data_IF_654707572527
#
_entry.id   IF_654707572527
#
_cell.length_a   1.000
_cell.length_b   1.000
_cell.length_c   1.000
_cell.angle_alpha   90.00
_cell.angle_beta   90.00
_cell.angle_gamma   90.00
#
_symmetry.space_group_name_H-M   'P 1'
#
loop_
_entity.id
_entity.type
_entity.pdbx_description
1 polymer ?
#
# COMPACT_ATOMS: atom_id res chain seq x y z
N UNK A 1 -20.96 -24.30 14.29
CA UNK A 1 -19.84 -23.97 14.47
C UNK A 1 -18.49 -24.25 14.49
N UNK A 2 -17.87 -24.54 13.20
CA UNK A 2 -16.73 -24.91 13.09
C UNK A 2 -15.95 -23.67 12.07
N UNK A 3 -14.69 -23.36 13.14
CA UNK A 3 -14.13 -21.81 12.09
C UNK A 3 -13.58 -23.16 11.06
N UNK A 4 -13.32 -22.81 10.14
CA UNK A 4 -12.58 -23.34 8.52
C UNK A 4 -11.27 -21.91 9.33
N UNK A 5 -10.06 -22.41 9.50
CA UNK A 5 -8.76 -22.21 9.83
C UNK A 5 -8.46 -21.64 8.32
N UNK A 6 -8.28 -20.48 8.11
CA UNK A 6 -8.11 -19.24 7.48
C UNK A 6 -6.95 -19.83 6.09
N UNK A 7 -6.59 -21.44 5.70
CA UNK A 7 -5.64 -21.29 5.20
C UNK A 7 -6.33 -21.32 3.88
N UNK A 8 -6.14 -20.49 3.03
CA UNK A 8 -5.90 -20.65 1.30
C UNK A 8 -5.28 -21.70 0.65
N UNK A 9 -6.19 -22.70 0.23
CA UNK A 9 -5.74 -23.99 -0.80
C UNK A 9 -4.57 -23.24 -1.67
N UNK A 10 -3.35 -23.70 -1.93
CA UNK A 10 -2.15 -23.87 -2.21
C UNK A 10 -2.78 -23.62 -3.83
N UNK A 11 -3.57 -24.45 -4.15
CA UNK A 11 -3.79 -25.04 -5.82
C UNK A 11 -4.69 -23.21 -6.13
N UNK A 12 -5.15 -22.27 -4.90
CA UNK A 12 -5.77 -21.39 -5.71
C UNK A 12 -5.14 -20.20 -5.65
N UNK A 13 -3.74 -20.13 -5.09
CA UNK A 13 -2.66 -19.34 -4.76
C UNK A 13 -1.86 -19.84 -5.92
N UNK A 14 -1.45 -20.70 -6.58
CA UNK A 14 -1.11 -21.43 -7.72
C UNK A 14 -1.66 -20.48 -8.75
N UNK A 15 -2.94 -19.93 -9.06
CA UNK A 15 -3.18 -19.62 -10.30
C UNK A 15 -2.47 -18.44 -10.59
N UNK A 16 -1.92 -17.38 -9.14
CA UNK A 16 -1.34 -16.50 -9.83
C UNK A 16 0.13 -16.53 -10.08
N UNK A 17 0.69 -15.46 -11.12
CA UNK A 17 2.04 -16.18 -12.05
C UNK A 17 3.13 -16.03 -10.47
N UNK A 18 2.63 -15.29 -9.62
CA UNK A 18 4.19 -14.43 -8.63
C UNK A 18 3.90 -15.84 -7.47
N UNK A 19 3.00 -16.69 -7.98
CA UNK A 19 2.95 -17.99 -6.38
C UNK A 19 3.55 -19.37 -7.26
N UNK A 20 3.44 -19.34 -8.42
CA UNK A 20 4.24 -20.42 -9.11
C UNK A 20 5.49 -20.57 -9.16
N UNK A 21 6.25 -21.48 -8.58
CA UNK A 21 7.03 -22.37 -8.97
C UNK A 21 8.29 -21.51 -7.89
N UNK A 22 7.60 -21.32 -6.92
CA UNK A 22 8.47 -20.50 -5.48
C UNK A 22 9.25 -21.77 -4.67
N UNK A 23 9.51 -22.66 -5.43
CA UNK A 23 10.95 -23.57 -4.50
C UNK A 23 10.04 -24.09 -3.41
N UNK A 24 10.41 -25.08 -2.63
CA UNK A 24 10.23 -25.92 -1.55
C UNK A 24 9.86 -25.32 -0.15
N UNK A 25 10.65 -24.06 0.24
CA UNK A 25 10.70 -23.37 1.07
C UNK A 25 9.30 -22.31 0.83
N UNK A 26 8.95 -21.66 -0.62
CA UNK A 26 8.14 -20.99 -0.64
C UNK A 26 6.25 -21.97 -1.23
N UNK A 27 6.84 -23.01 -1.15
CA UNK A 27 5.15 -23.98 -0.98
C UNK A 27 5.07 -24.14 0.43
N UNK A 28 5.87 -24.55 1.06
CA UNK A 28 5.46 -24.68 2.69
C UNK A 28 5.29 -23.43 3.16
N UNK A 29 5.52 -22.02 3.00
CA UNK A 29 5.06 -21.11 3.27
C UNK A 29 3.47 -20.19 3.16
N UNK A 30 3.09 -20.92 1.61
CA UNK A 30 1.70 -20.99 0.95
C UNK A 30 1.11 -21.80 1.50
N UNK A 31 1.53 -22.99 2.13
CA UNK A 31 0.23 -24.22 2.58
C UNK A 31 -0.26 -23.64 3.88
N UNK A 32 0.80 -22.76 4.78
CA UNK A 32 -0.15 -22.21 5.80
C UNK A 32 -0.18 -20.72 5.59
N UNK A 33 -0.51 -19.75 4.75
CA UNK A 33 -0.83 -18.67 4.35
C UNK A 33 -2.47 -18.46 4.40
N UNK A 34 -2.65 -17.30 5.40
CA UNK A 34 -3.81 -16.96 5.94
C UNK A 34 -4.62 -16.02 4.99
N UNK A 35 -3.43 -15.12 4.44
CA UNK A 35 -3.77 -14.14 3.64
C UNK A 35 -2.81 -13.95 2.56
N UNK A 36 -2.71 -13.69 1.63
CA UNK A 36 -1.78 -13.69 -0.05
C UNK A 36 -2.09 -12.89 -1.09
N UNK A 37 -1.69 -11.36 -1.33
CA UNK A 37 -1.45 -10.38 -2.34
C UNK A 37 -1.00 -10.72 -3.17
N UNK A 38 -1.16 -10.82 -4.73
CA UNK A 38 -0.32 -10.75 -5.84
C UNK A 38 -0.51 -9.17 -6.41
N UNK A 39 0.53 -8.62 -6.15
CA UNK A 39 0.88 -7.53 -6.36
C UNK A 39 1.87 -7.02 -7.73
N UNK A 40 1.13 -6.78 -8.99
CA UNK A 40 2.04 -6.84 -10.17
C UNK A 40 1.76 -8.40 -11.19
N UNK A 41 2.68 -8.49 -12.17
CA UNK A 41 3.20 -9.83 -12.44
C UNK A 41 4.16 -10.53 -12.16
N UNK A 42 5.08 -9.96 -10.71
CA UNK A 42 6.92 -10.33 -10.33
C UNK A 42 6.56 -10.33 -8.42
N UNK A 43 5.43 -9.49 -7.85
CA UNK A 43 5.77 -9.36 -6.73
C UNK A 43 4.37 -9.65 -5.50
N UNK A 44 4.75 -10.61 -4.30
CA UNK A 44 3.41 -10.73 -3.63
C UNK A 44 3.84 -11.05 -2.67
N UNK A 45 2.70 -10.56 -1.18
CA UNK A 45 3.10 -10.81 -0.08
C UNK A 45 1.93 -12.04 0.62
N UNK A 46 2.42 -12.69 1.46
CA UNK A 46 1.58 -14.05 2.08
C UNK A 46 2.08 -13.39 3.68
N UNK A 47 0.76 -13.54 4.10
CA UNK A 47 0.86 -14.01 6.04
C UNK A 47 0.41 -15.20 6.38
N UNK A 48 1.12 -15.94 6.64
CA UNK A 48 0.86 -16.96 7.44
C UNK A 48 0.05 -17.41 8.61
N UNK A 49 -0.82 -18.47 8.96
CA UNK A 49 -1.40 -18.48 9.99
C UNK A 49 -0.73 -17.79 11.78
N UNK A 50 1.01 -18.29 11.48
CA UNK A 50 1.31 -17.49 12.38
C UNK A 50 1.55 -16.65 12.48
N UNK A 51 1.02 -15.70 11.00
CA UNK A 51 1.27 -13.87 11.64
C UNK A 51 2.44 -13.39 11.29
N UNK A 52 3.29 -14.51 10.25
CA UNK A 52 4.73 -14.19 9.42
C UNK A 52 4.36 -13.82 8.50
N UNK A 53 4.66 -12.30 7.90
CA UNK A 53 4.59 -11.93 6.72
C UNK A 53 5.96 -12.13 5.70
N UNK A 54 6.09 -12.32 4.42
CA UNK A 54 6.30 -12.82 3.53
C UNK A 54 6.36 -12.01 2.52
N UNK A 55 7.40 -11.35 1.49
CA UNK A 55 7.57 -11.15 0.40
C UNK A 55 7.92 -11.87 -0.57
N UNK A 56 7.21 -11.91 -1.74
CA UNK A 56 7.78 -13.06 -2.63
C UNK A 56 8.57 -11.96 -3.89
N UNK A 57 9.35 -12.38 -4.55
CA UNK A 57 9.93 -11.45 -5.18
C UNK A 57 10.60 -11.81 -6.77
N UNK A 58 9.96 -11.97 -7.89
CA UNK A 58 10.76 -12.41 -9.39
C UNK A 58 11.57 -11.62 -9.88
N UNK A 59 12.63 -11.79 -9.79
CA UNK A 59 13.67 -10.51 -10.71
C UNK A 59 13.54 -10.93 -12.46
N UNK A 60 12.48 -11.97 -12.72
CA UNK A 60 12.03 -12.42 -13.96
C UNK A 60 10.93 -13.17 -14.22
N UNK A 61 9.68 -12.92 -14.26
CA UNK A 61 8.72 -13.40 -14.26
C UNK A 61 8.78 -15.17 -15.08
N UNK A 62 9.22 -14.85 -16.01
CA UNK A 62 9.46 -16.23 -16.75
C UNK A 62 11.18 -17.31 -16.48
N UNK A 63 11.43 -16.56 -15.27
CA UNK A 63 12.80 -17.18 -14.24
C UNK A 63 12.35 -17.96 -13.43
N UNK A 64 12.36 -19.32 -12.16
CA UNK A 64 12.17 -20.00 -11.20
C UNK A 64 12.58 -19.30 -10.66
N UNK A 65 13.52 -18.04 -10.06
CA UNK A 65 14.18 -17.36 -9.79
C UNK A 65 13.46 -16.42 -8.29
N UNK A 66 12.41 -17.14 -7.85
CA UNK A 66 11.93 -16.46 -6.58
C UNK A 66 13.06 -16.56 -5.07
N UNK A 67 12.77 -14.82 -5.01
CA UNK A 67 13.37 -14.40 -3.83
C UNK A 67 12.19 -14.15 -2.72
N UNK A 68 12.66 -15.12 -1.72
CA UNK A 68 11.85 -15.01 -0.72
C UNK A 68 12.63 -14.23 0.70
N UNK A 69 11.82 -13.68 1.48
CA UNK A 69 12.44 -12.89 2.13
C UNK A 69 11.32 -12.36 3.41
N UNK A 70 11.37 -12.43 4.37
CA UNK A 70 10.57 -12.31 5.52
C UNK A 70 11.03 -10.75 6.13
N UNK A 71 9.36 -10.38 6.29
CA UNK A 71 9.34 -8.85 6.71
C UNK A 71 9.16 -8.55 8.28
N UNK A 72 10.42 -9.04 8.96
CA UNK A 72 10.32 -8.79 10.04
C UNK A 72 9.52 -7.75 11.09
N UNK A 73 9.34 -6.66 10.82
CA UNK A 73 8.57 -5.33 10.96
C UNK A 73 7.11 -5.92 10.89
N UNK A 74 6.77 -6.61 10.25
CA UNK A 74 5.17 -7.25 10.41
C UNK A 74 4.83 -8.31 11.34
N UNK A 75 6.03 -9.11 11.63
CA UNK A 75 5.94 -10.06 12.59
C UNK A 75 5.06 -10.13 13.81
N UNK A 76 4.16 -11.10 14.19
CA UNK A 76 3.11 -11.29 15.19
C UNK A 76 2.25 -9.96 14.85
N UNK A 77 2.08 -9.46 14.17
CA UNK A 77 0.82 -8.63 13.53
C UNK A 77 0.01 -8.86 12.77
N UNK A 78 -1.72 -8.92 12.88
CA UNK A 78 -2.55 -9.36 12.29
C UNK A 78 -2.62 -8.04 10.97
N UNK A 79 -2.01 -8.46 10.03
CA UNK A 79 -2.75 -7.75 8.72
C UNK A 79 -3.99 -7.82 8.22
N UNK A 80 -4.38 -7.12 7.96
CA UNK A 80 -6.08 -7.49 7.45
C UNK A 80 -5.80 -7.10 5.77
N UNK A 81 -5.33 -6.47 5.19
CA UNK A 81 -5.14 -6.01 3.91
C UNK A 81 -3.60 -5.76 3.35
N UNK A 82 -3.55 -5.97 2.11
CA UNK A 82 -1.89 -5.39 1.60
C UNK A 82 -2.50 -4.35 0.47
N UNK A 83 -2.02 -3.47 0.01
CA UNK A 83 -1.89 -2.39 -1.45
C UNK A 83 -1.02 -1.83 -1.80
N UNK A 84 -0.83 -2.35 -3.29
CA UNK A 84 0.92 -1.54 -3.53
C UNK A 84 -0.10 -0.88 -4.38
N UNK A 85 1.02 0.03 -4.67
CA UNK A 85 1.07 1.45 -5.87
C UNK A 85 1.96 1.42 -6.39
N UNK A 86 1.49 2.61 -7.24
CA UNK A 86 3.26 3.01 -8.14
C UNK A 86 4.53 3.04 -7.87
N UNK A 87 5.69 2.89 -8.39
CA UNK A 87 6.69 3.04 -8.21
C UNK A 87 7.11 1.91 -7.01
N UNK A 88 6.27 0.83 -6.81
CA UNK A 88 6.98 0.08 -5.70
C UNK A 88 6.37 0.15 -4.23
N UNK A 89 5.53 1.25 -3.76
CA UNK A 89 5.17 1.77 -2.83
C UNK A 89 4.37 0.82 -2.34
N UNK A 90 4.04 0.40 -1.35
CA UNK A 90 3.47 -0.62 -0.59
C UNK A 90 2.93 -0.57 1.14
N UNK A 91 1.70 -1.13 1.26
CA UNK A 91 1.33 -0.89 2.54
C UNK A 91 0.36 -1.76 3.14
N UNK A 92 0.48 -2.11 4.44
CA UNK A 92 -0.13 -3.05 5.25
C UNK A 92 -1.58 -2.67 5.95
N UNK A 93 -2.50 -2.65 5.95
CA UNK A 93 -3.99 -2.58 6.81
C UNK A 93 -3.82 -3.18 7.80
N UNK A 94 -3.82 -3.17 8.98
CA UNK A 94 -3.79 -4.15 9.82
C UNK A 94 -5.25 -4.06 10.92
N UNK A 95 -5.39 -4.74 11.28
CA UNK A 95 -6.94 -5.84 11.73
C UNK A 95 -7.34 -4.40 12.64
N UNK A 96 -6.64 -4.01 13.70
CA UNK A 96 -6.50 -2.63 14.56
C UNK A 96 -6.79 -1.40 13.42
N UNK A 97 -6.58 -1.10 12.61
CA UNK A 97 -7.13 -0.02 11.55
C UNK A 97 -5.55 0.65 11.67
N UNK A 98 -4.26 0.45 11.54
CA UNK A 98 -3.27 0.84 11.60
C UNK A 98 -2.45 0.85 10.31
N UNK A 99 -2.37 1.90 9.89
CA UNK A 99 -1.71 1.50 8.22
C UNK A 99 -0.18 1.46 8.33
N UNK A 100 0.44 1.04 7.93
CA UNK A 100 1.86 0.76 7.77
C UNK A 100 2.62 0.77 6.15
N UNK A 101 3.92 1.81 5.83
CA UNK A 101 4.17 2.18 4.84
C UNK A 101 5.49 1.84 4.46
N UNK A 102 5.82 0.99 2.96
CA UNK A 102 6.87 0.34 3.00
C UNK A 102 7.93 0.52 0.98
N UNK A 103 8.93 1.21 0.97
CA UNK A 103 9.22 0.68 -0.41
C UNK A 103 9.82 -0.28 -0.73
N UNK A 104 10.23 -0.95 -2.17
CA UNK A 104 10.82 -2.10 -2.17
C UNK A 104 11.22 -1.69 -3.62
N UNK A 105 13.36 -1.92 -3.70
CA UNK A 105 13.50 -1.71 -4.39
C UNK A 105 12.97 -2.02 -6.11
N UNK A 106 12.95 -1.40 -7.21
CA UNK A 106 12.51 -2.29 -8.37
C UNK A 106 13.88 -3.40 -8.91
N UNK A 107 13.81 -4.94 -9.69
CA UNK A 107 14.32 -5.19 -10.06
C UNK A 107 15.18 -4.52 -11.09
N UNK A 108 16.64 -4.19 -11.15
CA UNK A 108 17.51 -3.10 -11.92
C UNK A 108 17.69 -2.59 -13.40
N UNK A 109 16.31 -2.79 -13.87
CA UNK A 109 16.39 -2.68 -15.51
C UNK A 109 15.21 -1.96 -15.69
N UNK A 110 14.43 -1.33 -15.16
CA UNK A 110 13.35 0.10 -15.06
C UNK A 110 14.14 1.42 -15.49
N UNK A 111 15.22 1.19 -15.17
CA UNK A 111 16.15 2.73 -15.61
C UNK A 111 15.35 3.78 -15.17
N UNK A 112 14.64 3.21 -13.93
CA UNK A 112 14.11 4.54 -12.89
C UNK A 112 15.06 5.24 -12.02
N UNK A 113 15.32 6.27 -12.68
CA UNK A 113 16.04 7.78 -11.82
C UNK A 113 14.95 8.25 -11.05
N UNK A 114 14.10 7.79 -10.36
CA UNK A 114 13.11 8.31 -9.44
C UNK A 114 14.06 9.14 -8.90
N UNK A 115 12.95 10.60 -8.60
CA UNK A 115 13.36 11.73 -7.65
C UNK A 115 13.28 10.84 -6.22
N UNK A 116 13.85 11.16 -5.13
CA UNK A 116 13.67 10.71 -3.92
C UNK A 116 11.83 11.20 -3.50
N UNK A 117 11.19 12.53 -3.85
CA UNK A 117 10.20 12.84 -3.89
C UNK A 117 9.23 11.42 -3.85
N UNK A 118 9.56 11.33 -5.15
CA UNK A 118 8.29 10.34 -5.72
C UNK A 118 8.63 8.90 -5.00
N UNK A 119 9.71 8.77 -4.27
CA UNK A 119 9.43 7.78 -3.15
C UNK A 119 9.25 8.12 -1.72
N UNK A 120 9.45 9.02 -1.14
CA UNK A 120 9.44 9.55 0.17
C UNK A 120 7.82 10.04 0.11
N UNK A 121 6.52 11.19 -0.70
CA UNK A 121 5.79 11.47 -0.27
C UNK A 121 4.54 10.43 -0.95
N UNK A 122 4.59 9.36 -1.22
CA UNK A 122 3.74 7.95 -1.41
C UNK A 122 3.39 7.90 0.22
N UNK A 123 5.22 7.58 0.63
CA UNK A 123 4.82 6.55 2.42
C UNK A 123 4.13 7.14 3.06
N UNK A 124 3.25 8.49 3.51
CA UNK A 124 2.94 8.83 4.03
C UNK A 124 3.29 9.11 5.70
N UNK A 125 4.79 9.43 5.40
CA UNK A 125 5.67 9.50 6.86
C UNK A 125 7.09 10.27 6.59
N UNK A 126 7.52 10.96 7.16
CA UNK A 126 8.66 11.86 7.52
C UNK A 126 10.06 10.21 7.06
N UNK A 127 10.89 10.45 6.51
CA UNK A 127 11.87 9.76 6.08
C UNK A 127 13.24 10.47 5.73
N UNK A 128 14.55 10.53 6.79
CA UNK A 128 15.84 10.71 6.79
C UNK A 128 15.82 10.34 5.30
N UNK A 129 16.33 11.65 4.50
CA UNK A 129 17.04 11.70 2.73
C UNK A 129 19.01 11.21 3.59
N UNK A 130 19.28 11.46 4.68
CA UNK A 130 20.85 11.09 4.95
C UNK A 130 21.11 10.09 4.39
N UNK A 131 22.51 9.83 3.56
CA UNK A 131 22.57 9.06 3.00
C UNK A 131 22.79 7.74 3.43
N UNK A 132 23.18 7.45 4.79
CA UNK A 132 23.83 6.79 6.26
C UNK A 132 23.05 5.42 6.09
N UNK A 133 21.68 5.72 5.87
CA UNK A 133 20.54 5.31 6.42
C UNK A 133 19.51 5.62 5.77
N UNK A 134 19.51 5.82 4.49
CA UNK A 134 18.33 6.03 3.12
C UNK A 134 17.58 4.75 2.58
N UNK A 135 18.51 4.01 2.33
CA UNK A 135 18.25 2.33 2.10
C UNK A 135 17.36 1.73 2.96
N UNK A 136 17.76 1.80 4.68
CA UNK A 136 16.95 1.04 5.47
C UNK A 136 15.93 1.77 6.41
N UNK A 137 15.47 3.29 5.86
CA UNK A 137 14.01 3.83 5.89
C UNK A 137 13.36 3.70 5.52
N UNK A 138 13.51 3.83 4.00
CA UNK A 138 12.60 3.13 2.88
C UNK A 138 11.94 2.27 3.24
N UNK A 139 12.93 0.74 3.21
CA UNK A 139 12.77 -0.65 2.71
C UNK A 139 11.83 -1.31 4.09
N UNK A 140 11.67 -0.94 5.27
CA UNK A 140 11.45 -1.07 6.46
C UNK A 140 9.97 -0.14 6.47
N UNK A 141 9.14 -1.86 6.44
CA UNK A 141 7.44 -0.94 7.18
C UNK A 141 7.55 -0.62 8.43
N UNK A 142 6.90 1.16 8.35
CA UNK A 142 6.33 1.76 9.26
C UNK A 142 5.29 2.16 9.16
N UNK A 143 4.58 3.10 10.74
CA UNK A 143 3.64 3.37 10.51
C UNK A 143 3.55 4.50 9.49
N UNK A 144 2.54 5.12 8.45
CA UNK A 144 2.07 6.40 8.41
C UNK A 144 1.89 7.15 9.22
N UNK A 145 2.31 8.47 8.91
CA UNK A 145 1.97 9.60 10.52
C UNK A 145 1.44 10.53 9.63
N UNK A 146 1.59 12.04 10.50
CA UNK A 146 0.99 13.37 10.02
C UNK A 146 -0.90 13.16 10.96
N UNK A 147 -1.52 13.70 9.55
CA UNK A 147 -3.27 13.55 10.32
C UNK A 147 -3.62 12.44 10.61
N UNK A 148 -2.66 11.21 9.99
CA UNK A 148 -3.22 9.53 10.56
C UNK A 148 -2.60 9.18 11.99
N UNK A 149 -1.75 9.69 12.96
CA UNK A 149 -1.31 9.59 13.89
C UNK A 149 -2.86 9.10 14.46
N UNK A 150 -2.52 7.91 15.22
CA UNK A 150 -3.74 7.58 16.22
C UNK A 150 -5.11 7.47 15.59
N UNK A 151 -4.97 7.35 13.84
CA UNK A 151 -6.59 7.54 13.33
C UNK A 151 -6.48 6.07 12.60
N UNK A 152 -7.32 5.46 13.37
CA UNK A 152 -8.11 4.16 12.27
C UNK A 152 -8.19 3.98 11.00
N UNK A 153 -7.71 3.30 9.66
CA UNK A 153 -8.13 3.40 8.77
C UNK A 153 -8.88 2.58 8.48
N UNK A 154 -9.92 2.08 7.37
CA UNK A 154 -10.55 1.08 6.92
C UNK A 154 -10.56 0.94 5.42
N UNK A 155 -9.71 1.80 4.70
CA UNK A 155 -9.97 1.60 2.98
C UNK A 155 -9.07 2.43 3.14
N UNK A 156 -8.08 2.10 2.17
CA UNK A 156 -7.21 2.87 1.10
C UNK A 156 -7.51 2.72 -0.30
N UNK A 157 -7.25 3.92 -0.81
CA UNK A 157 -7.39 4.34 -2.40
C UNK A 157 -5.86 4.28 -3.13
N UNK A 158 -5.39 3.64 -3.98
CA UNK A 158 -4.44 3.91 -4.63
C UNK A 158 -5.12 4.61 -6.20
N UNK A 159 -4.29 5.71 -6.82
CA UNK A 159 -4.32 5.84 -8.04
C UNK A 159 -2.99 4.85 -8.80
N UNK A 160 -3.51 4.68 -10.03
CA UNK A 160 -2.65 4.13 -10.77
C UNK A 160 -1.26 4.32 -11.11
N UNK A 161 -0.17 3.48 -11.95
CA UNK A 161 1.11 4.11 -11.67
C UNK A 161 1.68 5.50 -12.51
N UNK A 162 0.84 6.03 -13.25
CA UNK A 162 1.56 7.76 -13.10
C UNK A 162 1.08 8.42 -12.05
N UNK A 163 0.52 8.55 -10.93
CA UNK A 163 0.11 9.30 -10.13
C UNK A 163 0.88 8.67 -8.50
N UNK A 164 1.21 9.21 -7.54
CA UNK A 164 1.69 9.00 -6.26
C UNK A 164 0.56 9.81 -5.05
N UNK A 165 -0.28 10.37 -5.28
CA UNK A 165 -1.67 10.47 -4.61
C UNK A 165 -2.65 9.36 -4.02
N UNK A 166 -2.11 9.32 -2.23
CA UNK A 166 -2.44 8.19 -2.04
C UNK A 166 -3.76 8.80 -1.15
N UNK A 167 -4.93 8.16 -0.81
CA UNK A 167 -6.27 8.45 -0.43
C UNK A 167 -6.58 7.28 0.94
N UNK A 168 -6.43 7.49 2.30
CA UNK A 168 -7.15 6.96 2.91
C UNK A 168 -8.45 7.56 3.83
N UNK A 169 -8.86 6.62 4.18
CA UNK A 169 -10.53 6.49 4.36
C UNK A 169 -10.38 5.76 6.26
N UNK A 170 -11.00 6.86 6.88
CA UNK A 170 -10.67 6.78 8.25
C UNK A 170 -11.81 5.85 9.08
N UNK A 171 -12.45 4.86 9.67
CA UNK A 171 -13.10 4.38 10.69
C UNK A 171 -14.16 5.41 10.40
N UNK A 172 -14.03 6.73 11.59
CA UNK A 172 -14.83 7.69 11.53
C UNK A 172 -15.47 8.67 10.27
N UNK A 173 -15.32 8.06 9.04
CA UNK A 173 -15.15 8.60 7.93
C UNK A 173 -15.05 9.92 7.40
N UNK A 174 -13.95 10.15 7.97
CA UNK A 174 -12.70 11.48 7.60
C UNK A 174 -11.85 10.69 6.14
N UNK A 175 -11.49 11.85 5.46
CA UNK A 175 -10.30 11.38 4.43
C UNK A 175 -9.72 11.82 4.54
N UNK A 176 -8.01 11.40 4.29
CA UNK A 176 -7.32 12.12 4.31
C UNK A 176 -6.58 11.85 2.37
N UNK A 177 -5.53 12.66 2.51
CA UNK A 177 -4.50 12.30 1.35
C UNK A 177 -3.13 12.44 1.32
N UNK A 178 -1.97 11.99 1.09
CA UNK A 178 -1.10 12.69 0.52
C UNK A 178 -0.62 11.66 -0.49
N UNK A 179 1.05 12.40 -0.56
CA UNK A 179 1.76 11.81 -2.39
C UNK A 179 1.36 13.57 -3.21
N UNK A 180 2.00 12.63 -4.25
CA UNK A 180 2.30 13.93 -5.31
C UNK A 180 1.53 13.70 -6.58
N UNK A 181 0.17 14.97 -6.33
CA UNK A 181 -0.61 15.29 -7.05
C UNK A 181 -0.50 15.23 -8.66
N UNK A 182 0.67 16.10 -8.77
CA UNK A 182 1.24 16.29 -10.38
C UNK A 182 1.79 15.33 -11.08
N UNK A 183 2.17 14.27 -10.34
CA UNK A 183 2.92 12.95 -11.42
C UNK A 183 4.76 13.65 -10.80
N UNK A 184 5.36 13.30 -12.05
CA UNK A 184 6.90 13.83 -12.13
C UNK A 184 7.25 15.31 -12.38
N UNK A 185 6.90 16.04 -11.92
CA UNK A 185 6.59 17.55 -12.03
C UNK A 185 6.82 18.35 -11.14
N UNK A 186 7.27 18.63 -10.13
CA UNK A 186 8.03 19.52 -8.88
C UNK A 186 7.08 20.67 -9.07
N UNK A 187 6.26 21.31 -8.22
CA UNK A 187 6.51 22.23 -7.06
C UNK A 187 6.84 21.80 -6.38
N UNK A 188 8.60 22.92 -5.82
CA UNK A 188 9.27 22.35 -4.94
C UNK A 188 8.67 23.43 -3.40
N UNK A 189 7.23 23.20 -2.93
CA UNK A 189 7.26 23.62 -1.69
C UNK A 189 6.09 23.09 -0.22
N UNK A 190 5.77 21.60 -0.84
CA UNK A 190 4.82 21.08 0.05
C UNK A 190 4.83 20.22 1.11
N UNK A 191 4.57 20.38 1.90
CA UNK A 191 4.91 18.85 3.28
C UNK A 191 3.78 17.82 2.40
N UNK A 192 4.24 17.08 1.23
CA UNK A 192 2.99 16.19 0.18
C UNK A 192 3.31 15.00 0.94
N UNK A 193 4.27 14.37 1.30
CA UNK A 193 4.75 13.27 2.14
C UNK A 193 3.48 13.36 2.99
N UNK A 194 2.88 14.02 4.02
CA UNK A 194 2.67 14.27 5.33
C UNK A 194 0.99 13.73 4.88
N UNK A 195 0.35 12.88 5.75
CA UNK A 195 -0.95 12.63 5.12
C UNK A 195 -1.69 14.40 5.82
N UNK A 196 -2.57 14.78 5.00
CA UNK A 196 -3.92 15.77 5.60
C UNK A 196 -4.91 15.32 5.39
N UNK A 197 -5.71 16.18 6.20
CA UNK A 197 -7.17 15.83 6.46
C UNK A 197 -7.83 16.54 5.28
N UNK A 198 -8.43 15.84 4.50
CA UNK A 198 -9.88 16.83 3.37
C UNK A 198 -11.13 17.13 3.78
N UNK A 199 -10.94 19.28 4.33
CA UNK A 199 -12.24 19.19 4.96
C UNK A 199 -13.57 18.61 4.43
N UNK A 200 -14.44 18.29 5.33
CA UNK A 200 -16.16 17.99 4.96
C UNK A 200 -16.97 19.11 4.52
N UNK A 201 -16.43 20.27 4.33
CA UNK A 201 -17.42 20.99 3.30
C UNK A 201 -17.14 20.55 1.78
N UNK A 202 -16.06 19.79 1.42
CA UNK A 202 -15.66 18.91 0.57
C UNK A 202 -16.17 17.91 -0.51
N UNK A 203 -17.43 17.37 0.86
CA UNK A 203 -18.27 16.56 0.75
C UNK A 203 -19.69 16.97 1.32
N UNK A 204 -20.39 18.02 1.26
CA UNK A 204 -21.49 18.76 1.81
C UNK A 204 -21.58 18.20 3.12
N UNK A 205 -20.62 17.54 3.64
CA UNK A 205 -20.49 17.63 5.28
C UNK A 205 -21.13 16.24 5.77
N UNK A 206 -21.24 15.38 4.62
CA UNK A 206 -21.33 14.14 4.41
C UNK A 206 -20.59 12.69 4.65
N UNK A 207 -21.39 11.88 5.94
CA UNK A 207 -20.43 11.20 5.83
C UNK A 207 -20.21 10.42 4.74
N UNK A 208 -18.34 9.91 4.50
CA UNK A 208 -18.11 8.96 3.16
C UNK A 208 -17.92 7.48 3.70
N UNK A 209 -18.74 6.96 3.48
CA UNK A 209 -18.86 5.27 3.30
C UNK A 209 -17.25 4.44 2.83
N UNK A 210 -17.12 5.03 1.26
CA UNK A 210 -16.09 4.50 0.33
C UNK A 210 -15.30 5.15 -0.09
N UNK A 211 -14.18 5.25 -0.87
CA UNK A 211 -13.25 5.73 -1.34
C UNK A 211 -12.72 5.08 -2.43
N UNK A 212 -12.50 5.58 -3.81
CA UNK A 212 -12.08 5.16 -4.96
C UNK A 212 -10.67 6.06 -5.61
N UNK A 213 -9.78 5.44 -6.42
CA UNK A 213 -9.28 6.22 -7.32
C UNK A 213 -8.44 5.34 -8.66
N UNK A 214 -8.34 6.35 -9.47
CA UNK A 214 -7.57 5.81 -10.54
C UNK A 214 -6.79 7.29 -11.63
N UNK A 215 -6.03 6.78 -12.12
CA UNK A 215 -5.10 7.77 -12.48
C UNK A 215 -5.61 9.61 -12.89
N UNK A 216 -7.18 9.24 -13.25
CA UNK A 216 -7.76 10.40 -13.59
C UNK A 216 -8.01 11.21 -12.07
N UNK A 217 -9.14 10.49 -11.84
CA UNK A 217 -9.85 11.38 -10.56
C UNK A 217 -10.01 10.01 -9.04
N UNK A 218 -10.25 10.67 -8.19
CA UNK A 218 -11.11 10.24 -6.70
C UNK A 218 -12.56 10.11 -6.54
N UNK A 219 -12.96 9.10 -6.02
CA UNK A 219 -14.83 9.18 -6.24
C UNK A 219 -14.76 9.09 -4.59
N UNK A 220 -15.71 9.70 -4.16
CA UNK A 220 -16.50 9.06 -2.53
C UNK A 220 -17.92 8.74 -2.76
N UNK A 221 -18.14 7.81 -1.45
CA UNK A 221 -19.43 7.20 -1.55
C UNK A 221 -19.84 7.71 -0.73
N UNK A 222 -20.96 8.49 -0.55
CA UNK A 222 -21.77 9.13 0.90
C UNK A 222 -22.33 8.18 1.60
N UNK A 223 -22.73 7.95 2.53
CA UNK A 223 -24.15 7.64 3.16
C UNK A 223 -25.20 7.28 2.79
N UNK A 224 -25.24 8.60 2.30
CA UNK A 224 -27.06 9.00 0.80
C UNK A 224 -26.89 7.80 -0.07
N UNK A 225 -25.72 7.27 -0.36
CA UNK A 225 -25.58 6.32 -1.88
C UNK A 225 -24.90 7.45 -2.55
N UNK A 226 -24.91 8.78 -2.65
CA UNK A 226 -24.18 9.71 -3.69
C UNK A 226 -22.98 9.55 -3.59
N UNK A 227 -22.10 9.86 -5.10
CA UNK A 227 -21.10 9.56 -5.72
C UNK A 227 -20.70 11.40 -6.30
N UNK A 228 -19.35 11.44 -5.62
CA UNK A 228 -18.66 12.74 -5.54
C UNK A 228 -17.84 12.52 -6.13
N UNK A 229 -17.46 12.80 -7.45
CA UNK A 229 -16.25 12.71 -8.37
C UNK A 229 -15.38 14.13 -7.70
N UNK A 230 -13.82 13.91 -7.50
CA UNK A 230 -12.52 15.07 -7.48
C UNK A 230 -12.02 14.56 -8.53
N UNK A 231 -12.37 15.35 -9.78
CA UNK A 231 -11.37 15.11 -10.81
C UNK A 231 -10.01 15.67 -9.86
N UNK A 232 -9.77 16.30 -9.22
CA UNK A 232 -8.70 16.58 -8.36
C UNK A 232 -8.50 17.01 -7.06
N UNK A 233 -7.68 15.76 -6.14
CA UNK A 233 -7.80 15.92 -4.57
C UNK A 233 -6.70 17.63 -3.82
N UNK A 234 -6.52 18.69 -5.18
CA UNK A 234 -5.54 19.28 -5.29
C UNK A 234 -5.80 20.68 -5.18
N UNK A 235 -7.07 21.36 -5.37
CA UNK A 235 -7.60 22.60 -5.09
C UNK A 235 -8.09 22.80 -3.75
N UNK A 236 -7.05 23.17 -3.04
CA UNK A 236 -7.35 23.82 -1.33
C UNK A 236 -7.82 25.21 -2.10
N UNK A 237 -8.93 25.24 -1.82
CA UNK A 237 -9.74 26.83 -2.60
C UNK A 237 -9.49 27.72 -1.49
#
# INVERSE_FOLDING_TARGET
MESSCGVIPENRLKSSAVFRNSGADGEEILKSAKLAHAAENNRGFVVTMTDETYSFFYKNTASSDCTISKIRKLYGIQVKEFFTGAGSINFALMEDGHLFSWWIEPAEDDGYEGFDADIVDPLGRYVSCSAANKMTSFCSPVLVTGSLTGVKIRQVALPGWNKTCTVGLSVGGDVHQWGSPQGRYRHASGRHWMPILIPKEHYGYQEITSIACNDRAGVALTAKGEVINKERFDKGS
#
